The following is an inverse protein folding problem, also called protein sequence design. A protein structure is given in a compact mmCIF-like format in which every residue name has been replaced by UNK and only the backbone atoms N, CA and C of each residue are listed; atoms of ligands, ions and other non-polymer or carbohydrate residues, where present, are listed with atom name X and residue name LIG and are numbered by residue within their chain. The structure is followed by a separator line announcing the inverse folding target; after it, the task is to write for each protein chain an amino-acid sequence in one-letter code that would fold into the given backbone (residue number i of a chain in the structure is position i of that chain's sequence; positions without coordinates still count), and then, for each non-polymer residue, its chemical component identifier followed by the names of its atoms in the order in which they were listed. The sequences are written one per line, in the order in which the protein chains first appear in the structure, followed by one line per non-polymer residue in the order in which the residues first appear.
data_IF_537097723630
#
_entry.id   IF_537097723630
#
_cell.length_a   1.000
_cell.length_b   1.000
_cell.length_c   1.000
_cell.angle_alpha   90.00
_cell.angle_beta   90.00
_cell.angle_gamma   90.00
#
_symmetry.space_group_name_H-M   'P 1'
#
loop_
_entity.id
_entity.type
_entity.pdbx_description
1 polymer ?
#
# COMPACT_ATOMS: atom_id res chain seq x y z
N UNK A 1 16.54 -4.19 -13.63
CA UNK A 1 15.75 -3.35 -12.97
C UNK A 1 15.71 -4.67 -11.82
N UNK A 2 15.97 -3.73 -10.65
CA UNK A 2 15.69 -4.59 -9.04
C UNK A 2 14.66 -4.30 -8.34
N UNK A 3 14.70 -5.16 -7.42
CA UNK A 3 13.79 -5.17 -6.25
C UNK A 3 14.17 -5.13 -5.09
N UNK A 4 14.40 -3.95 -4.18
CA UNK A 4 15.09 -3.96 -2.81
C UNK A 4 13.87 -4.07 -2.00
N UNK A 5 14.22 -5.20 -1.07
CA UNK A 5 13.15 -5.69 0.07
C UNK A 5 14.20 -5.83 1.41
N UNK A 6 13.08 -5.58 2.25
CA UNK A 6 13.05 -5.56 3.48
C UNK A 6 12.15 -6.32 3.85
N UNK A 7 12.72 -7.39 5.27
CA UNK A 7 11.16 -7.87 6.10
C UNK A 7 11.49 -7.72 7.39
N UNK A 8 11.00 -6.96 7.83
CA UNK A 8 10.90 -6.91 9.56
C UNK A 8 12.29 -5.88 9.43
N UNK A 9 13.09 -6.21 10.66
CA UNK A 9 14.35 -5.47 10.87
C UNK A 9 15.66 -6.27 10.14
N UNK A 10 15.44 -7.01 9.20
CA UNK A 10 16.69 -7.74 8.22
C UNK A 10 16.89 -6.54 7.30
N UNK A 11 18.10 -6.28 6.91
CA UNK A 11 19.12 -6.01 6.05
C UNK A 11 18.37 -5.82 4.98
N UNK A 12 18.47 -5.29 3.74
CA UNK A 12 18.18 -5.24 2.56
C UNK A 12 18.95 -5.74 1.39
N UNK A 13 17.71 -6.28 0.98
CA UNK A 13 18.67 -7.24 -0.03
C UNK A 13 17.86 -6.96 -1.29
N UNK A 14 19.26 -6.88 -2.53
CA UNK A 14 18.48 -6.24 -3.76
C UNK A 14 18.23 -7.88 -4.43
N UNK A 15 17.14 -7.46 -5.21
CA UNK A 15 17.02 -8.96 -5.84
C UNK A 15 16.41 -8.70 -7.40
N UNK A 16 17.34 -8.93 -8.63
CA UNK A 16 16.94 -8.95 -9.74
C UNK A 16 15.92 -9.43 -10.04
N UNK A 17 15.15 -8.58 -10.92
CA UNK A 17 13.87 -9.16 -12.27
C UNK A 17 14.31 -9.11 -13.12
N UNK A 18 13.28 -10.65 -13.66
CA UNK A 18 13.55 -10.67 -14.99
C UNK A 18 12.41 -9.77 -15.96
N UNK A 19 12.69 -9.83 -17.21
CA UNK A 19 11.91 -9.32 -18.08
C UNK A 19 10.92 -10.02 -18.47
N UNK A 20 9.81 -10.27 -18.39
CA UNK A 20 8.92 -11.30 -18.46
C UNK A 20 7.79 -11.19 -20.07
N UNK A 21 7.55 -9.85 -20.03
CA UNK A 21 7.58 -9.35 -21.50
C UNK A 21 7.54 -8.30 -21.67
N UNK A 22 7.74 -7.40 -23.00
CA UNK A 22 8.33 -6.11 -22.92
C UNK A 22 7.61 -4.65 -22.06
N UNK A 23 8.37 -4.74 -21.61
CA UNK A 23 8.55 -3.52 -20.45
C UNK A 23 7.51 -4.03 -19.03
N UNK A 24 7.76 -5.53 -19.21
CA UNK A 24 7.48 -5.79 -17.77
C UNK A 24 8.26 -6.95 -16.66
N UNK A 25 8.29 -6.08 -15.70
CA UNK A 25 9.65 -7.18 -14.70
C UNK A 25 9.02 -7.66 -13.90
N UNK A 26 8.81 -8.75 -13.76
CA UNK A 26 8.73 -9.77 -12.72
C UNK A 26 9.95 -10.43 -11.66
N UNK A 27 9.43 -10.83 -10.56
CA UNK A 27 10.62 -11.79 -9.70
C UNK A 27 9.46 -12.11 -8.59
N UNK A 28 9.71 -12.88 -8.11
CA UNK A 28 9.00 -14.07 -6.89
C UNK A 28 9.69 -13.98 -5.89
N UNK A 29 9.28 -13.78 -4.43
CA UNK A 29 10.12 -13.87 -3.37
C UNK A 29 9.23 -14.84 -2.47
N UNK A 30 9.79 -15.87 -2.24
CA UNK A 30 8.55 -16.70 -0.51
C UNK A 30 8.98 -16.57 0.71
N UNK A 31 8.30 -16.40 1.51
CA UNK A 31 9.11 -17.05 2.98
C UNK A 31 9.65 -15.54 3.44
N UNK A 32 8.59 -14.40 3.50
CA UNK A 32 9.34 -13.31 4.05
C UNK A 32 8.14 -13.10 5.39
N UNK A 33 7.33 -13.59 5.79
CA UNK A 33 6.61 -13.31 6.97
C UNK A 33 5.31 -12.59 6.39
N UNK A 34 4.77 -11.49 7.52
CA UNK A 34 3.98 -10.54 7.19
C UNK A 34 4.64 -9.39 6.79
N UNK A 35 4.10 -8.40 6.33
CA UNK A 35 4.71 -6.77 6.07
C UNK A 35 5.96 -6.65 5.76
N UNK A 36 6.32 -7.18 4.56
CA UNK A 36 7.97 -7.27 3.85
C UNK A 36 7.52 -5.73 3.26
N UNK A 37 8.50 -4.40 3.08
CA UNK A 37 8.28 -3.73 2.09
C UNK A 37 9.36 -3.40 1.02
N UNK A 38 8.92 -2.54 0.34
CA UNK A 38 9.72 -2.53 -0.74
C UNK A 38 10.20 -1.57 -1.74
N UNK A 39 11.18 -0.95 -2.40
CA UNK A 39 11.08 -0.71 -3.71
C UNK A 39 11.75 -0.88 -4.86
N UNK A 40 11.17 -0.24 -6.21
CA UNK A 40 11.71 -0.42 -7.30
C UNK A 40 13.16 0.03 -7.92
N UNK A 41 13.83 -0.67 -7.81
CA UNK A 41 15.20 0.24 -8.57
C UNK A 41 15.31 0.23 -10.39
N UNK A 42 15.36 1.22 -10.83
CA UNK A 42 15.67 1.16 -12.04
C UNK A 42 16.85 2.12 -12.40
N UNK A 43 17.83 1.09 -13.45
CA UNK A 43 19.05 0.89 -13.79
C UNK A 43 19.20 2.50 -13.78
N UNK A 44 20.31 3.55 -13.83
CA UNK A 44 20.69 4.39 -13.76
C UNK A 44 19.88 5.80 -13.33
N UNK A 45 18.41 5.28 -12.73
CA UNK A 45 17.56 6.33 -12.57
C UNK A 45 17.31 6.27 -10.99
N UNK A 46 17.22 5.47 -9.99
CA UNK A 46 16.97 5.52 -8.25
C UNK A 46 16.06 4.85 -8.34
N UNK A 47 15.59 4.46 -6.85
CA UNK A 47 14.55 3.89 -6.04
C UNK A 47 13.61 4.36 -6.02
N UNK A 48 12.10 3.77 -6.31
CA UNK A 48 11.16 4.08 -6.46
C UNK A 48 9.96 3.28 -5.46
N UNK A 49 8.99 4.09 -5.07
CA UNK A 49 7.94 3.21 -4.03
C UNK A 49 7.33 2.57 -5.22
N UNK A 50 6.36 1.11 -5.15
CA UNK A 50 5.77 0.70 -6.08
C UNK A 50 4.35 1.48 -6.06
N UNK A 51 4.33 1.89 -7.47
CA UNK A 51 2.97 2.79 -7.77
C UNK A 51 1.46 2.13 -7.36
N UNK A 52 1.59 1.28 -7.01
CA UNK A 52 0.24 0.39 -6.90
C UNK A 52 0.77 -0.51 -5.59
N UNK A 53 1.04 0.04 -5.02
CA UNK A 53 1.65 -0.04 -2.91
C UNK A 53 0.22 0.14 -2.37
N UNK A 54 -0.51 -0.70 -1.76
CA UNK A 54 -1.81 -0.17 -1.15
C UNK A 54 -1.62 0.28 0.29
N UNK A 55 -0.42 -0.15 0.74
CA UNK A 55 0.29 0.84 2.01
C UNK A 55 1.56 1.78 2.00
N UNK A 56 1.89 3.06 2.61
CA UNK A 56 3.06 3.81 2.47
C UNK A 56 3.14 4.49 4.26
N UNK A 57 3.84 3.21 4.61
CA UNK A 57 3.97 3.28 6.34
C UNK A 57 5.27 4.60 6.80
N UNK A 58 6.26 4.35 5.18
CA UNK A 58 6.92 5.65 5.73
C UNK A 58 7.00 6.86 4.95
N UNK A 59 5.99 7.47 4.15
CA UNK A 59 5.13 8.21 3.43
C UNK A 59 5.80 8.44 1.71
N UNK A 60 5.29 8.99 1.06
CA UNK A 60 4.93 8.22 -0.60
C UNK A 60 6.31 8.73 -1.33
N UNK A 61 7.12 8.87 -0.52
CA UNK A 61 8.90 8.54 -1.33
C UNK A 61 9.39 7.23 -0.57
N UNK A 62 9.12 6.77 0.25
CA UNK A 62 9.52 5.55 1.45
C UNK A 62 9.44 4.55 0.96
N UNK A 63 9.88 3.42 1.49
CA UNK A 63 9.21 2.34 0.90
C UNK A 63 7.48 1.51 0.86
N UNK A 64 7.58 1.21 0.37
CA UNK A 64 6.41 0.55 -0.46
C UNK A 64 5.89 -0.72 0.66
N UNK A 65 4.56 -0.83 1.87
CA UNK A 65 4.36 -2.66 2.42
C UNK A 65 3.54 -2.82 1.74
N UNK A 66 3.76 -4.29 1.64
CA UNK A 66 2.95 -5.54 1.56
C UNK A 66 1.57 -5.72 2.41
N UNK A 67 0.51 -5.62 2.17
CA UNK A 67 -0.26 -6.03 3.21
C UNK A 67 -1.14 -6.84 3.01
N UNK A 68 -1.80 -7.78 4.02
CA UNK A 68 -2.81 -8.67 3.97
C UNK A 68 -3.84 -8.23 3.76
N UNK A 69 -4.18 -8.55 2.27
CA UNK A 69 -5.87 -8.08 2.34
C UNK A 69 -6.61 -9.12 3.27
N UNK A 70 -6.45 -10.34 3.45
CA UNK A 70 -6.99 -11.28 4.39
C UNK A 70 -7.53 -11.33 5.78
N UNK A 71 -6.46 -10.17 6.02
CA UNK A 71 -6.44 -10.22 7.57
C UNK A 71 -7.23 -9.27 8.46
N UNK A 72 -8.41 -8.81 7.05
CA UNK A 72 -10.27 -7.85 7.85
C UNK A 72 -10.78 -9.57 7.40
N UNK A 73 -11.79 -9.72 7.92
CA UNK A 73 -12.87 -10.65 7.66
C UNK A 73 -13.86 -9.38 7.71
N UNK A 74 -14.61 -9.48 6.82
CA UNK A 74 -15.63 -8.65 6.74
C UNK A 74 -16.91 -8.87 7.16
N UNK A 75 -17.14 -8.03 8.06
CA UNK A 75 -18.71 -8.54 8.57
C UNK A 75 -19.88 -8.26 8.12
N UNK A 76 -19.72 -7.42 7.05
CA UNK A 76 -21.22 -7.16 6.02
C UNK A 76 -20.81 -7.69 5.10
N UNK A 77 -20.66 -8.99 4.45
CA UNK A 77 -20.69 -9.47 3.14
C UNK A 77 -22.56 -9.22 2.16
N UNK A 78 -22.74 -9.46 3.17
CA UNK A 78 -24.62 -9.50 2.94
C UNK A 78 -24.95 -7.93 2.81
N UNK A 79 -24.14 -6.92 2.41
CA UNK A 79 -24.50 -5.46 1.94
C UNK A 79 -24.34 -5.10 0.71
N UNK A 80 -25.96 -4.79 0.26
CA UNK A 80 -25.86 -4.73 -1.24
C UNK A 80 -26.35 -3.22 -1.49
N UNK A 81 -25.95 -2.46 -0.54
CA UNK A 81 -26.30 -1.45 -0.93
C UNK A 81 -28.00 -0.53 -0.45
N UNK A 82 -27.77 0.72 -1.02
CA UNK A 82 -29.50 1.44 -1.47
C UNK A 82 -29.37 1.67 -2.71
N UNK A 83 -30.44 1.53 -3.11
CA UNK A 83 -31.24 2.16 -4.37
C UNK A 83 -30.87 3.49 -4.92
N UNK A 84 -30.51 4.00 -5.96
CA UNK A 84 -29.79 5.16 -6.15
C UNK A 84 -31.09 6.46 -5.69
N UNK A 85 -31.77 6.51 -5.69
CA UNK A 85 -32.59 7.32 -5.74
C UNK A 85 -32.95 7.66 -4.25
N UNK A 86 -32.61 6.75 -3.27
CA UNK A 86 -32.58 6.47 -1.82
C UNK A 86 -31.36 7.52 -1.19
N UNK A 87 -30.24 7.51 -1.85
CA UNK A 87 -28.96 8.00 -1.37
C UNK A 87 -28.94 9.38 -1.23
N UNK A 88 -28.31 9.63 0.02
CA UNK A 88 -28.04 11.11 0.24
C UNK A 88 -26.93 11.13 -0.06
N UNK A 89 -25.82 12.11 -0.61
CA UNK A 89 -24.64 12.00 -0.79
C UNK A 89 -23.92 13.40 0.72
N UNK A 90 -22.76 12.84 1.04
CA UNK A 90 -22.35 13.86 2.48
C UNK A 90 -20.94 14.17 2.40
N UNK A 91 -20.31 15.09 1.75
CA UNK A 91 -18.93 14.92 1.50
C UNK A 91 -18.21 15.43 3.02
N UNK A 92 -17.36 14.59 3.48
CA UNK A 92 -16.55 15.02 4.12
C UNK A 92 -15.05 14.88 4.71
N UNK A 93 -14.60 15.77 4.93
CA UNK A 93 -12.73 15.87 5.07
C UNK A 93 -12.63 15.39 6.45
N UNK A 94 -11.88 14.27 6.13
CA UNK A 94 -11.46 13.20 7.66
C UNK A 94 -10.61 13.54 7.96
N UNK A 95 -9.67 14.43 7.81
CA UNK A 95 -8.88 15.29 8.80
C UNK A 95 -9.18 16.76 9.60
N UNK A 96 -10.58 16.85 9.42
CA UNK A 96 -11.36 17.93 10.00
C UNK A 96 -12.58 17.44 10.33
N UNK A 97 -13.15 16.49 10.22
CA UNK A 97 -14.62 16.10 10.83
C UNK A 97 -14.66 15.99 12.38
N UNK A 98 -13.56 15.28 12.44
CA UNK A 98 -13.35 14.62 14.05
C UNK A 98 -12.60 15.75 15.04
N UNK A 99 -12.31 16.79 14.39
CA UNK A 99 -11.61 17.70 15.24
C UNK A 99 -12.36 18.84 15.94
N UNK A 100 -13.30 18.65 17.31
CA UNK A 100 -13.43 19.80 18.27
C UNK A 100 -12.18 20.32 18.55
N UNK A 101 -11.84 21.41 18.48
CA UNK A 101 -10.80 22.17 19.13
C UNK A 101 -11.82 22.42 20.90
N UNK A 102 -11.03 22.30 21.55
CA UNK A 102 -11.66 22.26 23.06
C UNK A 102 -12.03 23.60 23.34
N UNK A 103 -13.13 24.16 23.20
CA UNK A 103 -13.49 25.59 24.13
C UNK A 103 -13.19 25.62 25.76
N UNK A 104 -12.14 26.42 25.84
CA UNK A 104 -11.97 26.58 26.94
C UNK A 104 -12.59 27.51 27.33
N UNK A 105 -13.94 27.59 27.87
CA UNK A 105 -14.82 28.37 28.81
C UNK A 105 -13.97 28.58 30.14
#
# INVERSE_FOLDING_TARGET
MELLLKAGDADEKIIPMGEEAAHIYTTRVEGLGLEPVCKFRLEGEGDYPDPYASFMPFGVHGFSQVTDHAGYQRQDEGWQGLALEKLIFYEIHTGTFFFLPSIKT
#
